data_IF_634596120564
#
_entry.id   IF_634596120564
#
_cell.length_a   1.000
_cell.length_b   1.000
_cell.length_c   1.000
_cell.angle_alpha   90.00
_cell.angle_beta   90.00
_cell.angle_gamma   90.00
#
_symmetry.space_group_name_H-M   'P 1'
#
loop_
_entity.id
_entity.type
_entity.pdbx_description
1 polymer ?
#
# COMPACT_ATOMS: atom_id res chain seq x y z
N UNK A 1 -32.32 -1.55 2.76
CA UNK A 1 -31.37 -0.12 3.10
C UNK A 1 -31.71 -0.50 4.75
N UNK A 2 -30.79 -0.82 6.02
CA UNK A 2 -30.91 -0.41 6.85
C UNK A 2 -30.20 0.40 7.48
N UNK A 3 -31.24 1.44 7.64
CA UNK A 3 -30.82 2.96 8.60
C UNK A 3 -31.13 3.05 9.34
N UNK A 4 -29.58 2.76 10.32
CA UNK A 4 -29.13 2.60 11.69
C UNK A 4 -29.72 4.69 12.04
N UNK A 5 -30.44 4.87 12.58
CA UNK A 5 -31.19 5.76 12.91
C UNK A 5 -29.81 6.48 14.68
N UNK A 6 -28.68 6.99 13.85
CA UNK A 6 -27.96 7.10 14.86
C UNK A 6 -27.70 8.67 14.46
N UNK A 7 -28.04 9.52 15.47
CA UNK A 7 -27.50 10.80 15.38
C UNK A 7 -25.55 11.10 15.89
N UNK A 8 -25.63 10.98 14.86
CA UNK A 8 -24.39 11.89 14.27
C UNK A 8 -23.76 13.18 14.82
N UNK A 9 -22.19 13.74 16.22
CA UNK A 9 -22.19 15.00 15.83
C UNK A 9 -20.64 15.00 15.12
N UNK A 10 -20.61 15.46 14.08
CA UNK A 10 -19.53 15.58 12.99
C UNK A 10 -18.44 16.87 13.66
N UNK A 11 -17.13 16.46 14.23
CA UNK A 11 -16.24 17.60 14.98
C UNK A 11 -15.22 17.99 14.13
N UNK A 12 -14.80 17.11 12.79
CA UNK A 12 -13.52 18.23 12.28
C UNK A 12 -13.69 17.06 10.61
N UNK A 13 -13.52 17.21 9.37
CA UNK A 13 -13.39 16.68 8.31
C UNK A 13 -12.29 17.56 7.58
N UNK A 14 -11.48 16.74 6.66
CA UNK A 14 -10.73 16.68 5.29
C UNK A 14 -11.69 16.80 4.19
N UNK A 15 -11.43 17.90 3.25
CA UNK A 15 -12.24 17.14 2.10
C UNK A 15 -11.63 17.97 1.06
N UNK A 16 -11.59 17.17 -0.35
CA UNK A 16 -10.48 17.42 -1.74
C UNK A 16 -11.64 18.28 -2.39
N UNK A 17 -10.81 19.31 -2.84
CA UNK A 17 -12.06 20.22 -3.60
C UNK A 17 -11.29 20.41 -5.38
N UNK A 18 -10.43 19.75 -5.16
CA UNK A 18 -9.35 19.96 -6.41
C UNK A 18 -9.70 19.50 -7.73
N UNK A 19 -9.08 19.50 -8.41
CA UNK A 19 -9.71 18.52 -9.88
C UNK A 19 -9.09 17.61 -10.32
N UNK A 20 -9.78 16.68 -10.71
CA UNK A 20 -8.99 15.17 -10.94
C UNK A 20 -8.27 15.15 -12.09
N UNK A 21 -7.48 15.03 -11.65
CA UNK A 21 -6.33 14.30 -12.66
C UNK A 21 -6.60 12.57 -13.08
N UNK A 22 -6.49 12.43 -14.04
CA UNK A 22 -6.81 11.02 -15.07
C UNK A 22 -5.35 10.70 -15.41
N UNK A 23 -4.41 10.89 -15.35
CA UNK A 23 -3.14 10.34 -15.83
C UNK A 23 -2.72 9.29 -15.58
N UNK A 24 -2.80 9.06 -14.28
CA UNK A 24 -2.44 8.10 -13.29
C UNK A 24 -3.57 6.57 -14.06
N UNK A 25 -4.95 6.58 -14.16
CA UNK A 25 -6.26 6.31 -15.02
C UNK A 25 -5.23 5.55 -15.91
N UNK A 26 -4.89 6.56 -17.12
CA UNK A 26 -4.67 6.14 -18.04
C UNK A 26 -3.49 4.95 -18.15
N UNK A 27 -2.23 5.55 -17.45
CA UNK A 27 -1.45 4.07 -17.15
C UNK A 27 -1.70 3.03 -16.62
N UNK A 28 -2.71 3.24 -15.72
CA UNK A 28 -3.32 2.01 -14.84
C UNK A 28 -3.99 1.12 -16.36
N UNK A 29 -4.69 1.59 -16.82
CA UNK A 29 -5.35 1.26 -18.05
C UNK A 29 -4.26 0.03 -18.86
N UNK A 30 -3.00 0.76 -19.56
CA UNK A 30 -2.38 0.28 -20.12
C UNK A 30 -1.54 -0.91 -19.74
N UNK A 31 -1.41 -1.09 -18.25
CA UNK A 31 -1.13 -1.53 -17.40
C UNK A 31 -1.86 -2.89 -17.59
N UNK A 32 -3.54 -2.83 -17.40
CA UNK A 32 -4.20 -3.68 -17.37
C UNK A 32 -4.29 -4.67 -18.64
N UNK A 33 -4.86 -3.85 -19.40
CA UNK A 33 -4.75 -4.23 -20.94
C UNK A 33 -3.54 -5.30 -21.53
N UNK A 34 -2.32 -4.30 -21.10
CA UNK A 34 -1.02 -5.38 -21.20
C UNK A 34 -1.25 -6.35 -20.83
N UNK A 35 -1.71 -6.55 -19.20
CA UNK A 35 -1.78 -7.93 -18.75
C UNK A 35 -2.90 -8.44 -19.35
N UNK A 36 -4.24 -8.32 -19.60
CA UNK A 36 -4.81 -9.34 -20.64
C UNK A 36 -4.33 -9.63 -21.87
N UNK A 37 -3.34 -9.14 -22.56
CA UNK A 37 -3.05 -9.66 -23.80
C UNK A 37 -1.94 -10.58 -23.09
N UNK A 38 -0.66 -10.97 -22.68
CA UNK A 38 -0.44 -11.59 -21.66
C UNK A 38 -0.69 -12.89 -21.06
N UNK A 39 -2.16 -12.51 -21.00
CA UNK A 39 -2.67 -13.71 -20.58
C UNK A 39 -3.61 -14.37 -21.08
N UNK A 40 -3.69 -14.03 -22.68
CA UNK A 40 -4.22 -14.68 -23.57
C UNK A 40 -3.46 -15.14 -23.83
N UNK A 41 -1.95 -15.54 -24.16
CA UNK A 41 -1.03 -15.99 -24.47
C UNK A 41 -0.22 -16.96 -23.78
N UNK A 42 -1.10 -17.20 -22.50
CA UNK A 42 -0.16 -17.61 -21.57
C UNK A 42 0.86 -17.52 -20.67
N UNK A 43 1.05 -15.90 -21.24
CA UNK A 43 2.65 -15.58 -20.72
C UNK A 43 2.71 -15.24 -19.55
N UNK A 44 3.82 -15.63 -18.62
CA UNK A 44 4.45 -15.33 -17.34
C UNK A 44 4.34 -14.07 -17.11
N UNK A 45 4.72 -13.19 -17.75
CA UNK A 45 5.00 -12.03 -17.52
C UNK A 45 3.58 -11.27 -17.34
N UNK A 46 2.11 -11.32 -17.29
CA UNK A 46 0.87 -11.42 -16.89
C UNK A 46 1.15 -11.67 -15.28
N UNK A 47 2.00 -12.42 -14.35
CA UNK A 47 2.25 -11.65 -13.30
C UNK A 47 3.31 -10.74 -13.10
N UNK A 48 4.09 -10.96 -13.48
CA UNK A 48 4.40 -9.37 -13.37
C UNK A 48 3.63 -7.81 -13.41
N UNK A 49 2.85 -7.96 -14.35
CA UNK A 49 2.04 -6.80 -14.78
C UNK A 49 0.77 -6.98 -13.17
N UNK A 50 0.37 -7.94 -12.97
CA UNK A 50 -0.50 -8.09 -11.53
C UNK A 50 0.34 -7.69 -10.06
N UNK A 51 1.14 -8.06 -10.24
CA UNK A 51 2.48 -7.53 -8.80
C UNK A 51 2.64 -5.99 -8.96
N UNK A 52 2.83 -5.70 -9.82
CA UNK A 52 3.03 -4.21 -9.81
C UNK A 52 1.78 -3.17 -9.70
N UNK A 53 0.53 -4.21 -10.45
CA UNK A 53 -1.14 -3.36 -10.03
C UNK A 53 -0.67 -3.31 -8.72
N UNK A 54 -0.96 -4.81 -8.06
CA UNK A 54 -0.98 -4.62 -6.45
C UNK A 54 -0.24 -4.21 -5.37
N UNK A 55 1.44 -3.62 -5.95
CA UNK A 55 2.15 -3.12 -5.18
C UNK A 55 1.72 -1.77 -5.70
N UNK A 56 1.49 -0.64 -6.14
CA UNK A 56 1.08 0.26 -6.68
C UNK A 56 0.34 0.87 -5.46
N UNK A 57 -0.98 0.73 -4.99
CA UNK A 57 -1.65 1.12 -4.14
C UNK A 57 -0.49 0.91 -2.77
N UNK A 58 -0.40 0.33 -2.36
CA UNK A 58 0.59 0.23 -1.12
C UNK A 58 1.83 1.09 -1.20
N UNK A 59 2.22 1.30 -2.11
CA UNK A 59 3.51 2.34 -2.70
C UNK A 59 2.67 3.99 -2.23
N UNK A 60 1.81 4.19 -3.09
CA UNK A 60 0.84 5.23 -2.77
C UNK A 60 1.07 6.11 -1.50
N UNK A 61 0.72 4.72 -0.48
CA UNK A 61 0.01 5.20 0.81
C UNK A 61 1.40 4.89 2.08
N UNK A 62 2.41 4.71 0.85
CA UNK A 62 3.69 4.24 2.27
C UNK A 62 3.78 5.66 3.26
N UNK A 63 4.34 4.48 4.55
CA UNK A 63 4.64 5.52 5.93
C UNK A 63 5.96 6.13 5.73
N UNK A 64 6.47 7.22 5.91
CA UNK A 64 8.03 7.64 5.88
C UNK A 64 8.82 6.48 6.71
N UNK A 65 9.93 6.82 6.31
CA UNK A 65 10.90 5.81 6.60
C UNK A 65 11.71 6.68 7.73
N UNK A 66 11.63 6.14 8.95
CA UNK A 66 12.43 6.57 10.17
C UNK A 66 13.76 6.55 10.44
N UNK A 67 14.18 5.49 10.11
CA UNK A 67 15.85 5.13 9.62
C UNK A 67 16.03 4.78 8.57
N UNK A 68 17.65 4.71 8.20
CA UNK A 68 17.86 3.92 6.83
C UNK A 68 18.88 3.03 7.46
N UNK A 69 19.37 1.86 7.05
CA UNK A 69 20.15 1.54 7.08
C UNK A 69 21.58 1.58 6.40
N UNK A 70 22.78 1.84 6.46
CA UNK A 70 23.78 2.00 5.61
C UNK A 70 24.65 0.84 5.89
N UNK A 71 25.35 0.56 4.86
CA UNK A 71 26.78 -0.58 5.16
C UNK A 71 27.88 -0.04 4.85
N UNK A 72 28.62 -0.22 5.41
CA UNK A 72 29.86 0.64 5.59
C UNK A 72 31.07 -0.50 5.77
N UNK A 73 31.93 -0.88 4.67
CA UNK A 73 33.14 -1.46 4.81
C UNK A 73 34.52 -0.93 4.97
N UNK A 74 35.11 -1.64 6.42
CA UNK A 74 36.48 -1.37 7.48
C UNK A 74 36.03 -0.35 8.37
N UNK A 75 36.81 -0.23 8.97
CA UNK A 75 37.08 0.36 10.19
C UNK A 75 37.21 1.80 9.96
N UNK A 76 38.66 1.91 9.73
CA UNK A 76 38.33 3.11 9.30
C UNK A 76 37.07 4.04 8.56
N UNK A 77 36.55 3.42 7.85
CA UNK A 77 35.15 4.44 7.40
C UNK A 77 34.31 4.30 8.27
N UNK A 78 34.16 3.28 9.17
CA UNK A 78 33.34 3.37 10.16
C UNK A 78 33.52 4.19 11.19
N UNK A 79 35.13 4.42 11.65
CA UNK A 79 34.94 5.57 12.74
C UNK A 79 35.01 6.75 12.09
N UNK A 80 35.56 7.50 10.58
CA UNK A 80 35.19 8.45 9.87
C UNK A 80 33.60 9.01 10.09
N UNK A 81 32.66 7.64 9.40
CA UNK A 81 31.46 7.97 9.52
C UNK A 81 31.02 8.40 11.01
N UNK A 82 31.47 7.72 12.19
CA UNK A 82 31.05 7.91 13.12
C UNK A 82 30.96 9.13 13.55
N UNK A 83 32.49 9.88 13.95
CA UNK A 83 32.69 11.16 13.69
C UNK A 83 32.10 11.83 13.52
N UNK A 84 31.51 12.06 12.00
CA UNK A 84 30.89 12.96 11.07
C UNK A 84 29.23 13.07 11.67
N UNK A 85 29.01 11.46 11.80
CA UNK A 85 27.36 11.47 11.86
C UNK A 85 26.61 10.87 13.51
N UNK A 86 27.36 10.83 14.09
CA UNK A 86 27.41 10.72 15.86
C UNK A 86 25.94 10.65 15.91
N UNK A 87 24.98 11.72 15.95
CA UNK A 87 23.83 12.54 16.26
C UNK A 87 23.00 11.83 15.38
N UNK A 88 22.98 10.97 14.42
CA UNK A 88 22.13 10.27 13.75
C UNK A 88 22.09 8.93 13.76
N UNK A 89 22.69 8.72 14.34
CA UNK A 89 23.45 6.96 14.60
C UNK A 89 22.65 6.09 15.46
N UNK A 90 21.54 5.58 15.28
CA UNK A 90 20.46 4.81 16.50
C UNK A 90 21.66 3.30 16.73
N UNK A 91 22.32 2.45 15.65
CA UNK A 91 22.85 1.30 16.06
C UNK A 91 23.68 0.76 14.86
N UNK A 92 24.81 0.00 15.36
CA UNK A 92 25.65 -0.46 14.66
C UNK A 92 26.26 -1.36 14.99
N UNK A 93 25.56 -2.69 13.92
CA UNK A 93 25.83 -4.02 13.57
C UNK A 93 27.04 -4.65 13.11
N UNK A 94 27.99 -5.01 13.69
CA UNK A 94 28.78 -5.79 12.92
C UNK A 94 28.61 -7.34 12.33
N UNK A 95 28.36 -7.60 10.95
CA UNK A 95 28.43 -8.87 10.76
C UNK A 95 29.16 -10.24 10.89
N UNK A 96 28.66 -10.95 11.24
CA UNK A 96 29.71 -12.05 11.78
C UNK A 96 30.46 -12.03 10.45
N UNK A 97 32.14 -12.39 11.16
CA UNK A 97 33.20 -13.24 10.68
C UNK A 97 33.32 -11.95 8.81
N UNK A 98 33.02 -10.52 8.98
CA UNK A 98 33.17 -9.84 7.95
C UNK A 98 33.28 -8.21 8.23
N UNK A 99 33.91 -7.74 7.39
CA UNK A 99 34.32 -6.61 7.61
C UNK A 99 33.16 -5.38 7.14
N UNK A 100 32.48 -5.59 7.43
CA UNK A 100 31.00 -4.97 6.97
C UNK A 100 30.25 -4.73 8.08
N UNK A 101 29.65 -3.71 8.37
CA UNK A 101 28.97 -3.38 9.23
C UNK A 101 27.62 -2.22 8.77
N UNK A 102 26.59 -2.84 9.39
CA UNK A 102 25.17 -2.12 8.99
C UNK A 102 24.66 -0.73 10.21
N UNK A 103 25.08 0.21 9.78
CA UNK A 103 24.59 1.28 10.60
C UNK A 103 23.21 1.75 10.21
N UNK A 104 22.59 1.58 11.66
CA UNK A 104 20.87 2.41 11.08
C UNK A 104 21.13 3.82 11.91
N UNK A 105 20.72 4.58 10.60
CA UNK A 105 20.47 5.97 11.08
C UNK A 105 19.36 6.82 10.98
N UNK A 106 18.94 7.86 11.69
CA UNK A 106 17.65 8.34 11.48
C UNK A 106 17.69 9.00 10.36
N UNK A 107 16.70 9.07 9.34
CA UNK A 107 16.39 9.80 8.65
C UNK A 107 15.12 10.90 8.37
N UNK A 108 15.31 11.97 7.72
CA UNK A 108 14.53 13.30 8.02
C UNK A 108 13.07 13.16 7.16
N UNK A 109 12.48 13.10 8.00
CA UNK A 109 10.71 12.58 7.06
C UNK A 109 10.39 14.16 6.00
N UNK A 110 11.19 15.27 6.47
CA UNK A 110 10.70 16.39 5.76
C UNK A 110 10.39 16.17 4.41
N UNK A 111 11.47 15.36 3.83
CA UNK A 111 11.45 15.27 2.25
C UNK A 111 10.50 13.58 1.41
N UNK A 112 9.50 13.33 3.24
CA UNK A 112 8.79 12.20 2.06
C UNK A 112 7.37 12.81 2.23
N UNK A 113 6.79 12.27 0.34
CA UNK A 113 6.04 12.82 0.22
C UNK A 113 5.14 11.36 -0.72
N UNK A 114 4.16 11.56 -0.35
CA UNK A 114 2.98 9.83 -0.97
C UNK A 114 1.46 10.42 -1.40
N UNK A 115 1.49 9.86 -2.36
CA UNK A 115 -0.19 10.31 -3.14
C UNK A 115 -1.36 9.85 -2.34
N UNK A 116 -1.28 9.85 -0.91
CA UNK A 116 -2.35 9.38 0.15
C UNK A 116 -3.48 9.53 -0.39
N UNK A 117 -4.20 10.54 -1.61
CA UNK A 117 -5.53 10.98 -1.61
C UNK A 117 -5.64 9.60 -2.94
N UNK A 118 -4.70 9.37 -3.76
CA UNK A 118 -5.07 8.52 -4.65
C UNK A 118 -5.36 6.89 -3.93
N UNK A 119 -4.21 6.59 -2.87
CA UNK A 119 -4.55 5.49 -2.06
C UNK A 119 -5.44 5.34 -1.34
N UNK A 120 -6.44 6.57 -0.74
CA UNK A 120 -7.65 6.29 -0.12
C UNK A 120 -9.06 6.06 -0.85
N UNK A 121 -8.51 6.39 -1.86
CA UNK A 121 -9.83 6.31 -3.00
C UNK A 121 -9.51 4.09 -3.42
N UNK A 122 -8.69 4.03 -3.65
CA UNK A 122 -8.56 2.58 -4.16
C UNK A 122 -8.79 1.88 -2.90
N UNK A 123 -8.55 2.47 -1.51
CA UNK A 123 -9.48 1.40 -0.64
C UNK A 123 -10.27 1.66 -0.05
N UNK A 124 -10.96 2.64 -0.70
CA UNK A 124 -12.22 2.55 0.15
C UNK A 124 -13.31 2.47 -1.32
N UNK A 125 -13.27 2.54 -2.12
CA UNK A 125 -13.76 1.70 -3.17
C UNK A 125 -14.50 0.15 -3.53
N UNK A 126 -13.48 -0.37 -3.71
CA UNK A 126 -13.99 -1.81 -3.16
C UNK A 126 -14.52 -1.95 -2.24
N UNK A 127 -14.12 -1.78 -0.88
CA UNK A 127 -14.97 -1.95 -0.02
C UNK A 127 -16.61 -1.35 -0.28
N UNK A 128 -16.79 -0.19 -0.96
CA UNK A 128 -18.04 0.40 -1.40
C UNK A 128 -18.66 -0.89 -2.40
N UNK A 129 -18.16 -1.67 -3.53
CA UNK A 129 -18.89 -2.34 -4.15
C UNK A 129 -18.85 -3.67 -3.68
N UNK A 130 -18.08 -4.27 -2.70
CA UNK A 130 -18.53 -5.14 -1.62
C UNK A 130 -19.55 -5.24 -1.04
N UNK A 131 -19.08 -4.20 -0.48
CA UNK A 131 -20.64 -4.32 0.19
C UNK A 131 -22.07 -3.86 -0.16
N UNK A 132 -22.23 -3.41 -1.71
CA UNK A 132 -23.24 -3.87 -2.21
C UNK A 132 -23.40 -5.06 -2.98
N UNK A 133 -22.52 -5.73 -3.03
CA UNK A 133 -22.66 -7.47 -3.40
C UNK A 133 -23.00 -8.15 -2.16
N UNK A 134 -22.88 -7.73 -1.05
CA UNK A 134 -23.50 -8.21 0.48
C UNK A 134 -24.85 -8.07 0.41
N UNK A 135 -25.25 -6.86 0.45
CA UNK A 135 -26.38 -6.11 0.60
C UNK A 135 -27.47 -6.55 -0.62
N UNK A 136 -27.12 -7.19 -1.63
CA UNK A 136 -27.77 -8.12 -2.74
C UNK A 136 -27.86 -9.55 -2.26
N UNK A 137 -26.42 -9.98 -1.81
CA UNK A 137 -27.00 -11.28 -1.60
C UNK A 137 -27.73 -11.91 -0.81
N UNK A 138 -27.54 -10.64 0.81
CA UNK A 138 -28.68 -10.94 1.36
C UNK A 138 -29.97 -10.54 1.18
N UNK A 139 -30.70 -9.23 0.12
CA UNK A 139 -31.74 -9.66 -0.12
C UNK A 139 -32.73 -10.63 -1.17
N UNK A 140 -31.00 -10.98 -1.49
CA UNK A 140 -31.76 -12.53 -1.90
C UNK A 140 -32.08 -13.74 -1.03
N UNK A 141 -31.74 -13.47 -0.03
CA UNK A 141 -31.63 -14.81 1.20
C UNK A 141 -30.50 -15.43 1.67
N UNK A 142 -29.16 -15.16 0.90
CA UNK A 142 -27.97 -16.38 0.55
C UNK A 142 -27.45 -15.61 2.17
N UNK A 143 -26.78 -16.45 2.83
CA UNK A 143 -26.14 -16.94 3.95
C UNK A 143 -24.57 -16.40 3.24
N UNK A 144 -23.95 -15.31 4.43
CA UNK A 144 -22.85 -15.03 4.22
C UNK A 144 -22.01 -15.72 5.17
N UNK A 145 -21.05 -16.28 5.24
CA UNK A 145 -20.40 -16.84 6.91
C UNK A 145 -18.84 -15.94 6.41
N UNK A 146 -18.32 -15.44 5.48
CA UNK A 146 -17.16 -14.59 5.88
C UNK A 146 -16.92 -13.95 4.86
N UNK A 147 -15.97 -13.10 4.75
CA UNK A 147 -15.73 -11.89 3.69
C UNK A 147 -14.14 -11.46 4.28
N UNK A 148 -13.46 -11.43 2.92
CA UNK A 148 -12.09 -10.96 3.08
C UNK A 148 -11.62 -10.33 1.74
N UNK A 149 -11.88 -9.02 1.58
CA UNK A 149 -11.35 -7.95 1.20
C UNK A 149 -12.46 -7.76 -0.63
N UNK A 150 -12.00 -8.57 -1.48
CA UNK A 150 -12.72 -9.21 -2.41
C UNK A 150 -13.35 -10.17 -2.79
N UNK A 151 -13.15 -10.90 -1.87
CA UNK A 151 -14.00 -12.57 -1.77
C UNK A 151 -15.12 -12.68 -0.46
N UNK A 152 -16.23 -13.45 -1.20
CA UNK A 152 -17.09 -13.95 0.15
C UNK A 152 -17.27 -15.32 0.44
N UNK A 153 -17.54 -16.05 1.13
CA UNK A 153 -17.68 -17.56 1.21
C UNK A 153 -19.40 -17.34 1.34
N UNK A 154 -20.48 -17.77 0.52
CA UNK A 154 -21.83 -17.93 0.64
C UNK A 154 -22.36 -19.30 0.58
N UNK A 155 -23.71 -19.36 1.16
CA UNK A 155 -24.37 -20.42 1.12
C UNK A 155 -25.58 -19.94 0.32
N UNK A 156 -25.76 -20.45 -1.34
CA UNK A 156 -26.97 -20.76 -1.62
C UNK A 156 -28.74 -21.57 -1.08
N UNK A 157 -29.43 -20.37 -1.60
CA UNK A 157 -30.68 -20.70 -0.70
C UNK A 157 -31.18 -21.50 -1.80
N UNK A 158 -30.99 -22.46 -2.49
CA UNK A 158 -31.70 -23.41 -3.37
C UNK A 158 -33.09 -23.29 -2.87
#
# INVERSE_FOLDING_TARGET
MCAFNRIFKIIRGYYWNGKRDYRLHEVIKKIFEKRVEYKKENNPLQRLYKLIKNSCYGKSIENPHDSQMKYIRGEEKLNKFRQKYYHKIIEITQFYDSDINAVKVVKQIDKHFNFSLFGIQVLSMPKLIMNEVMCLAYDIGCRIFYQDTDSMHIILKI
#
